data_IF_595516881373
#
_entry.id   IF_595516881373
#
_cell.length_a   1.000
_cell.length_b   1.000
_cell.length_c   1.000
_cell.angle_alpha   90.00
_cell.angle_beta   90.00
_cell.angle_gamma   90.00
#
_symmetry.space_group_name_H-M   'P 1'
#
loop_
_entity.id
_entity.type
_entity.pdbx_description
1 polymer ?
#
# COMPACT_ATOMS: atom_id res chain seq x y z
N UNK A 1 -11.71 4.22 -9.79
CA UNK A 1 -11.93 3.46 -8.35
C UNK A 1 -11.02 2.78 -7.45
N UNK A 2 -11.32 3.04 -5.97
CA UNK A 2 -10.58 1.97 -5.24
C UNK A 2 -10.28 0.62 -5.33
N UNK A 3 -10.87 -0.09 -5.99
CA UNK A 3 -11.20 -1.57 -5.75
C UNK A 3 -11.46 -2.11 -4.66
N UNK A 4 -12.39 -3.23 -4.26
CA UNK A 4 -12.47 -3.71 -3.16
C UNK A 4 -11.58 -3.46 -1.98
N UNK A 5 -11.79 -2.49 -1.27
CA UNK A 5 -10.71 -1.64 -0.11
C UNK A 5 -11.48 -2.50 0.72
N UNK A 6 -10.43 -3.46 1.42
CA UNK A 6 -10.81 -4.15 2.63
C UNK A 6 -9.70 -3.60 4.28
N UNK A 7 -10.26 -2.54 4.63
CA UNK A 7 -9.29 -1.92 5.38
C UNK A 7 -8.75 -0.54 5.97
N UNK A 8 -7.79 -0.36 7.00
CA UNK A 8 -7.09 1.20 7.11
C UNK A 8 -6.46 1.64 5.89
N UNK A 9 -6.85 2.81 5.84
CA UNK A 9 -6.07 3.68 4.73
C UNK A 9 -4.73 3.85 5.44
N UNK A 10 -3.59 4.50 4.46
CA UNK A 10 -2.32 5.46 5.11
C UNK A 10 -1.97 6.11 4.01
N UNK A 11 -1.96 7.22 4.47
CA UNK A 11 -1.13 8.16 3.36
C UNK A 11 -0.31 8.67 3.82
N UNK A 12 0.71 9.17 2.92
CA UNK A 12 2.24 10.49 3.49
C UNK A 12 1.75 11.29 1.82
N UNK A 13 2.48 12.62 2.22
CA UNK A 13 2.29 13.66 1.01
C UNK A 13 3.58 14.02 0.96
N UNK A 14 4.17 14.00 -0.28
CA UNK A 14 5.37 13.95 -1.35
C UNK A 14 5.85 15.69 -1.40
N UNK A 15 7.03 15.99 -1.70
CA UNK A 15 7.36 17.51 -1.67
C UNK A 15 7.06 18.27 -2.43
N UNK A 16 6.55 17.54 -3.70
CA UNK A 16 5.45 18.12 -5.07
C UNK A 16 4.32 18.38 -5.03
N UNK A 17 3.52 18.14 -3.31
CA UNK A 17 2.41 18.36 -3.67
C UNK A 17 1.62 16.99 -3.81
N UNK A 18 1.71 15.69 -4.33
CA UNK A 18 1.23 14.79 -4.60
C UNK A 18 1.04 13.89 -3.80
N UNK A 19 0.08 13.45 -3.31
CA UNK A 19 -0.34 11.99 -2.17
C UNK A 19 -0.41 10.49 -2.38
N UNK A 20 0.59 9.96 -1.95
CA UNK A 20 0.54 9.01 -1.95
C UNK A 20 -0.66 8.07 -0.52
N UNK A 21 -1.74 7.23 -1.04
CA UNK A 21 -2.86 6.62 -0.31
C UNK A 21 -2.33 4.95 -0.43
N UNK A 22 -1.85 4.83 0.83
CA UNK A 22 -1.89 2.62 0.69
C UNK A 22 -3.21 2.25 1.42
N UNK A 23 -3.90 0.99 0.92
CA UNK A 23 -5.08 0.41 1.42
C UNK A 23 -4.38 -1.61 1.24
N UNK A 24 -5.09 -1.91 2.13
CA UNK A 24 -5.00 -3.39 1.71
C UNK A 24 -6.76 -3.80 0.66
N UNK A 25 -6.46 -4.29 -0.21
CA UNK A 25 -7.57 -4.57 -1.35
C UNK A 25 -7.75 -6.28 -1.37
N UNK A 26 -8.98 -6.24 -1.74
CA UNK A 26 -9.19 -7.74 -2.42
C UNK A 26 -9.54 -7.75 -3.38
N UNK A 27 -8.72 -8.62 -4.14
CA UNK A 27 -8.15 -9.05 -5.79
C UNK A 27 -9.73 -9.43 -6.18
N UNK A 28 -9.53 -9.34 -7.62
CA UNK A 28 -10.51 -10.47 -8.28
C UNK A 28 -10.42 -12.48 -7.66
N UNK A 29 -9.71 -12.70 -7.49
CA UNK A 29 -9.16 -13.92 -7.26
C UNK A 29 -9.72 -13.87 -5.98
N UNK A 30 -9.46 -13.17 -5.04
CA UNK A 30 -10.31 -13.01 -3.42
C UNK A 30 -8.68 -13.16 -2.65
N UNK A 31 -8.06 -12.79 -2.99
CA UNK A 31 -6.61 -12.55 -2.79
C UNK A 31 -6.34 -11.11 -1.81
N UNK A 32 -5.33 -10.79 -1.20
CA UNK A 32 -5.00 -9.64 -0.40
C UNK A 32 -4.14 -8.91 -1.12
N UNK A 33 -4.28 -7.93 -1.28
CA UNK A 33 -3.24 -7.09 -1.81
C UNK A 33 -2.86 -5.89 -0.94
N UNK A 34 -1.29 -5.24 -0.89
CA UNK A 34 -1.29 -3.82 -0.22
C UNK A 34 -1.34 -3.65 -1.51
N UNK A 35 -2.08 -1.88 -1.37
CA UNK A 35 -1.80 -1.24 -2.67
C UNK A 35 -1.73 -0.02 -2.38
N UNK A 36 -0.76 0.65 -3.15
CA UNK A 36 -0.84 2.56 -3.43
C UNK A 36 -1.14 2.88 -4.08
N UNK A 37 -1.77 4.50 -4.30
CA UNK A 37 -2.07 5.32 -5.63
C UNK A 37 -1.45 6.41 -5.05
N UNK A 38 -1.17 6.82 -5.63
CA UNK A 38 -0.92 8.70 -6.28
C UNK A 38 -1.81 9.20 -6.66
N UNK A 39 -2.28 10.28 -5.95
CA UNK A 39 -3.40 11.53 -6.61
C UNK A 39 -2.51 12.83 -6.19
N UNK A 40 -2.37 13.26 -7.59
CA UNK A 40 -1.89 14.45 -7.78
C UNK A 40 -2.43 15.37 -6.92
N UNK A 41 -1.71 16.83 -6.90
CA UNK A 41 -2.84 17.99 -6.53
C UNK A 41 -4.39 18.48 -7.11
N UNK A 42 -3.91 18.14 -8.22
CA UNK A 42 -5.39 18.00 -9.12
C UNK A 42 -6.33 17.48 -8.51
N UNK A 43 -6.09 16.40 -7.95
CA UNK A 43 -7.15 14.98 -7.89
C UNK A 43 -6.97 13.87 -8.89
N UNK A 44 -6.50 14.40 -9.68
CA UNK A 44 -5.68 13.18 -10.80
C UNK A 44 -5.37 11.65 -10.38
N UNK A 45 -6.03 10.67 -10.45
CA UNK A 45 -5.50 9.37 -9.88
C UNK A 45 -4.72 8.47 -10.71
N UNK A 46 -3.54 7.89 -10.33
CA UNK A 46 -2.70 7.25 -11.09
C UNK A 46 -3.15 5.71 -11.10
N UNK A 47 -2.39 4.92 -11.78
CA UNK A 47 -3.07 3.14 -11.70
C UNK A 47 -2.57 3.19 -10.50
N UNK A 48 -3.41 1.57 -9.67
CA UNK A 48 -2.93 1.04 -8.60
C UNK A 48 -1.91 0.56 -8.54
N UNK A 49 -0.85 0.15 -8.05
CA UNK A 49 0.10 -0.52 -7.63
C UNK A 49 0.00 -1.33 -6.14
N UNK A 50 0.65 -2.37 -7.09
CA UNK A 50 0.47 -3.59 -6.34
C UNK A 50 2.16 -3.67 -5.32
N UNK A 51 1.97 -3.52 -3.98
CA UNK A 51 3.22 -3.63 -3.28
C UNK A 51 3.47 -4.95 -2.23
N UNK A 52 2.65 -5.53 -2.64
CA UNK A 52 3.04 -7.29 -2.10
C UNK A 52 1.56 -7.66 -1.92
N UNK A 53 1.83 -9.13 -1.77
CA UNK A 53 0.25 -9.96 -1.70
C UNK A 53 0.34 -10.67 -0.08
N UNK A 54 -0.62 -10.67 0.63
CA UNK A 54 -0.91 -10.83 1.81
C UNK A 54 -2.74 -11.08 2.03
N UNK A 55 -2.57 -11.98 3.39
CA UNK A 55 -3.99 -12.52 3.96
C UNK A 55 -4.96 -11.46 3.94
N UNK A 56 -6.21 -11.72 3.80
CA UNK A 56 -7.45 -10.97 3.78
C UNK A 56 -7.53 -10.83 5.68
N UNK A 57 -7.12 -11.87 6.38
CA UNK A 57 -7.97 -11.73 7.02
C UNK A 57 -7.49 -10.15 8.45
N UNK A 58 -8.37 -10.13 9.35
CA UNK A 58 -8.07 -8.58 10.12
C UNK A 58 -6.69 -8.89 11.16
N UNK A 59 -6.44 -10.53 11.20
CA UNK A 59 -5.28 -10.73 11.78
C UNK A 59 -3.81 -10.53 11.16
N UNK A 60 -3.75 -10.10 9.83
CA UNK A 60 -2.62 -9.42 8.40
C UNK A 60 -2.59 -7.70 9.46
N UNK A 61 -3.29 -7.77 9.62
CA UNK A 61 -2.99 -6.27 9.95
C UNK A 61 -3.52 -5.68 8.59
N UNK A 62 -3.06 -3.87 9.27
CA UNK A 62 -3.01 -3.17 7.88
C UNK A 62 -2.00 -2.61 7.46
N UNK A 63 -0.88 -2.38 6.09
CA UNK A 63 0.02 -1.64 5.92
C UNK A 63 0.10 -0.26 6.53
N UNK A 64 1.15 -0.14 7.86
CA UNK A 64 1.50 1.38 7.92
C UNK A 64 3.12 1.50 6.57
N UNK A 65 2.85 3.40 6.65
CA UNK A 65 3.67 3.72 5.28
C UNK A 65 4.44 4.61 6.11
N UNK A 66 5.09 4.72 5.72
CA UNK A 66 6.33 5.94 5.87
C UNK A 66 7.15 6.67 4.77
N UNK A 67 7.99 7.33 4.73
CA UNK A 67 8.20 7.93 3.62
C UNK A 67 9.91 7.88 4.20
N UNK A 68 10.45 7.38 3.92
CA UNK A 68 12.50 7.29 3.98
C UNK A 68 12.94 8.36 2.35
N UNK A 69 13.03 9.50 2.27
CA UNK A 69 13.96 10.42 1.71
C UNK A 69 13.03 10.34 0.46
N UNK A 70 13.78 9.48 -0.74
CA UNK A 70 13.32 8.83 -2.30
C UNK A 70 12.53 7.81 -2.65
N UNK A 71 11.70 7.26 -1.10
CA UNK A 71 10.93 5.77 -1.21
C UNK A 71 10.03 5.62 0.01
N UNK A 72 9.24 5.23 -0.23
CA UNK A 72 8.49 4.52 0.40
C UNK A 72 8.46 3.25 1.30
N UNK A 73 8.70 2.95 3.04
CA UNK A 73 8.73 1.95 3.72
C UNK A 73 7.64 1.44 4.07
N UNK A 74 7.24 -0.10 3.88
CA UNK A 74 5.96 -0.09 4.26
C UNK A 74 5.97 -1.79 5.59
N UNK A 75 4.99 -1.34 6.39
CA UNK A 75 5.22 -2.88 7.35
C UNK A 75 3.99 -3.36 7.45
N UNK A 76 3.86 -4.53 7.21
CA UNK A 76 2.65 -5.19 7.64
C UNK A 76 3.16 -6.22 8.51
N UNK A 77 1.91 -7.11 9.37
CA UNK A 77 1.72 -8.91 9.83
C UNK A 77 1.57 -9.37 8.53
N UNK A 78 2.78 -10.26 8.54
CA UNK A 78 2.45 -11.31 7.78
C UNK A 78 1.75 -12.88 8.48
N UNK A 79 0.24 -13.33 8.38
CA UNK A 79 0.38 -14.32 9.08
C UNK A 79 -0.80 -15.66 8.73
N UNK A 80 0.23 -15.60 7.01
CA UNK A 80 0.08 -17.00 6.13
C UNK A 80 1.09 -17.83 6.54
N UNK A 81 2.33 -17.91 6.95
CA UNK A 81 3.17 -18.62 8.18
C UNK A 81 2.67 -19.21 9.47
N UNK A 82 3.98 -20.67 9.90
CA UNK A 82 3.41 -20.89 10.89
C UNK A 82 3.47 -19.82 12.48
N UNK A 83 4.31 -18.83 11.98
CA UNK A 83 4.48 -17.94 13.07
C UNK A 83 3.71 -16.58 12.85
N UNK A 84 2.81 -15.34 13.22
CA UNK A 84 3.01 -14.10 13.01
C UNK A 84 4.36 -13.19 13.01
N UNK A 85 4.61 -12.49 11.97
CA UNK A 85 6.20 -12.14 11.81
C UNK A 85 5.64 -10.19 11.23
N UNK A 86 6.21 -9.67 11.16
CA UNK A 86 6.32 -7.99 10.79
C UNK A 86 7.16 -8.51 9.25
N UNK A 87 6.78 -8.03 8.02
CA UNK A 87 7.16 -8.19 7.10
C UNK A 87 7.33 -6.72 6.67
N UNK A 88 8.01 -6.20 5.73
CA UNK A 88 8.56 -4.84 5.31
C UNK A 88 9.06 -4.93 3.95
N UNK A 89 8.26 -3.96 2.81
CA UNK A 89 8.49 -3.91 1.73
C UNK A 89 8.76 -2.67 1.02
N UNK A 90 9.81 -1.49 0.59
CA UNK A 90 10.57 -0.64 -0.28
C UNK A 90 10.43 -0.32 -1.46
N UNK A 91 9.50 0.95 -1.79
CA UNK A 91 9.32 1.04 -2.81
C UNK A 91 10.01 2.42 -3.26
N UNK A 92 11.29 2.51 -4.33
CA UNK A 92 11.64 3.89 -4.74
C UNK A 92 10.45 4.78 -5.83
N UNK A 93 10.16 6.06 -5.00
CA UNK A 93 9.58 6.96 -5.95
C UNK A 93 9.22 7.12 -7.29
N UNK A 94 11.22 7.28 -7.28
CA UNK A 94 11.48 7.41 -9.11
C UNK A 94 10.84 6.36 -10.17
N UNK A 95 10.99 4.94 -9.59
CA UNK A 95 10.51 3.69 -9.92
C UNK A 95 9.02 3.52 -10.95
N UNK A 96 8.63 4.62 -10.32
CA UNK A 96 6.74 4.31 -10.83
C UNK A 96 6.63 5.49 -11.97
N UNK A 97 6.15 5.07 -12.95
CA UNK A 97 5.23 6.13 -13.45
C UNK A 97 4.08 6.47 -12.75
N UNK A 98 4.31 7.51 -12.85
CA UNK A 98 2.98 8.29 -11.54
C UNK A 98 1.88 8.99 -12.99
#
# INVERSE_FOLDING_TARGET
MCGNAIGRVDVELLDDGEAVVSWLRKNESGEGEICIRFIAESGTLSPIHVVAATGINRSSGFPQMLRDEQSLLFAWTNTEGDQKQIETGRLRLKALAR
#
